data_IF_456212915483
#
_entry.id   IF_456212915483
#
_cell.length_a   1.000
_cell.length_b   1.000
_cell.length_c   1.000
_cell.angle_alpha   90.00
_cell.angle_beta   90.00
_cell.angle_gamma   90.00
#
_symmetry.space_group_name_H-M   'P 1'
#
loop_
_entity.id
_entity.type
_entity.pdbx_description
1 polymer ?
#
# COMPACT_ATOMS: atom_id res chain seq x y z
N UNK A 1 40.75 -50.15 45.79
CA UNK A 1 39.74 -50.11 44.49
C UNK A 1 39.68 -47.83 45.04
N UNK A 2 40.90 -47.16 44.74
CA UNK A 2 40.61 -45.59 45.46
C UNK A 2 41.41 -44.86 44.15
N UNK A 3 41.69 -45.51 42.99
CA UNK A 3 42.47 -44.61 41.83
C UNK A 3 41.37 -44.25 40.55
N UNK A 4 40.62 -44.96 41.10
CA UNK A 4 39.53 -44.80 39.77
C UNK A 4 38.52 -43.54 40.62
N UNK A 5 38.27 -43.22 41.50
CA UNK A 5 37.61 -42.10 41.80
C UNK A 5 38.07 -40.60 41.54
N UNK A 6 39.42 -40.48 41.70
CA UNK A 6 40.12 -39.38 41.66
C UNK A 6 40.35 -38.62 40.04
N UNK A 7 40.02 -39.94 39.18
CA UNK A 7 40.36 -39.60 37.93
C UNK A 7 39.04 -38.91 37.66
N UNK A 8 37.91 -39.01 37.68
CA UNK A 8 36.82 -38.84 37.24
C UNK A 8 36.37 -37.59 37.32
N UNK A 9 36.94 -37.11 38.83
CA UNK A 9 36.60 -35.78 39.95
C UNK A 9 37.00 -35.14 38.78
N UNK A 10 38.56 -34.69 38.39
CA UNK A 10 39.07 -33.91 38.08
C UNK A 10 38.72 -33.58 36.01
N UNK A 11 38.01 -34.52 35.91
CA UNK A 11 37.57 -34.34 34.12
C UNK A 11 35.95 -33.60 34.31
N UNK A 12 35.42 -33.58 35.27
CA UNK A 12 33.88 -33.19 35.81
C UNK A 12 34.51 -31.83 35.76
N UNK A 13 35.52 -31.37 36.39
CA UNK A 13 36.10 -29.74 37.24
C UNK A 13 36.03 -28.76 35.78
N UNK A 14 37.25 -29.38 35.07
CA UNK A 14 38.16 -29.33 33.79
C UNK A 14 36.48 -28.53 33.03
N UNK A 15 35.94 -29.61 32.50
CA UNK A 15 34.60 -29.63 31.68
C UNK A 15 33.02 -28.51 32.25
N UNK A 16 33.35 -28.21 33.67
CA UNK A 16 32.33 -27.12 34.49
C UNK A 16 32.90 -26.05 34.07
N UNK A 17 34.26 -25.73 34.53
CA UNK A 17 35.05 -24.31 34.03
C UNK A 17 35.12 -24.01 32.45
N UNK A 18 35.21 -25.13 31.49
CA UNK A 18 35.06 -24.61 30.10
C UNK A 18 33.60 -24.25 29.91
N UNK A 19 32.51 -24.63 30.40
CA UNK A 19 31.59 -23.99 29.89
C UNK A 19 31.00 -23.06 31.01
N UNK A 20 31.55 -22.74 31.98
CA UNK A 20 31.58 -20.86 32.83
C UNK A 20 32.46 -19.86 32.07
N UNK A 21 33.60 -20.88 31.65
CA UNK A 21 34.18 -19.73 30.49
C UNK A 21 33.37 -19.64 29.38
N UNK A 22 33.03 -20.23 28.43
CA UNK A 22 32.35 -20.23 27.43
C UNK A 22 30.84 -19.44 27.47
N UNK A 23 29.81 -19.62 29.12
CA UNK A 23 28.99 -18.58 28.90
C UNK A 23 29.24 -17.55 29.30
N UNK A 24 30.51 -16.83 29.87
CA UNK A 24 30.55 -15.63 29.93
C UNK A 24 31.03 -14.85 28.76
N UNK A 25 31.64 -15.54 27.59
CA UNK A 25 31.94 -15.17 26.57
C UNK A 25 30.76 -15.12 25.31
N UNK A 26 29.34 -15.80 25.51
CA UNK A 26 28.07 -15.95 25.34
C UNK A 26 27.17 -14.98 25.67
N UNK A 27 27.71 -14.02 26.81
CA UNK A 27 27.12 -12.87 27.32
C UNK A 27 26.88 -11.76 27.12
N UNK A 28 27.89 -10.98 26.29
CA UNK A 28 27.79 -10.44 26.20
C UNK A 28 27.21 -10.23 24.31
N UNK A 29 25.53 -10.68 23.97
CA UNK A 29 25.07 -10.34 22.86
C UNK A 29 24.49 -9.21 22.89
N UNK A 30 25.32 -7.81 22.35
CA UNK A 30 24.43 -7.06 22.08
C UNK A 30 22.95 -7.07 21.56
N UNK A 31 21.99 -7.48 22.38
CA UNK A 31 20.66 -7.13 21.56
C UNK A 31 20.54 -5.59 21.05
N UNK A 32 20.76 -5.14 19.85
CA UNK A 32 20.37 -4.07 19.48
C UNK A 32 18.97 -4.29 19.21
N UNK A 33 18.21 -3.27 19.17
CA UNK A 33 16.61 -3.52 19.69
C UNK A 33 16.15 -3.44 18.55
N UNK A 34 15.27 -4.67 18.34
CA UNK A 34 14.55 -4.76 16.79
C UNK A 34 13.54 -3.40 16.56
N UNK A 35 13.80 -2.83 15.61
CA UNK A 35 12.87 -1.53 15.42
C UNK A 35 11.50 -1.95 14.99
N UNK A 36 10.89 -0.76 15.87
CA UNK A 36 9.69 -0.79 15.56
C UNK A 36 8.74 -0.98 14.23
N UNK A 37 9.26 -0.55 13.52
CA UNK A 37 9.04 -0.17 11.77
C UNK A 37 10.43 -0.55 10.87
N UNK A 38 9.93 -1.10 9.78
CA UNK A 38 10.76 -1.34 8.63
C UNK A 38 11.00 -0.19 7.25
N UNK A 39 11.53 -0.60 6.72
CA UNK A 39 11.77 0.97 5.33
C UNK A 39 10.22 0.89 4.74
N UNK A 40 10.09 -0.52 4.45
CA UNK A 40 8.41 -0.55 3.47
C UNK A 40 7.40 -0.05 4.25
N UNK A 41 7.67 0.01 5.63
CA UNK A 41 6.43 0.90 6.49
C UNK A 41 6.53 2.55 6.39
N UNK A 42 7.45 2.90 6.43
CA UNK A 42 7.80 4.17 6.43
C UNK A 42 7.47 4.57 4.70
N UNK A 43 8.12 3.91 3.64
CA UNK A 43 7.66 4.45 2.26
C UNK A 43 6.41 3.87 2.18
N UNK A 44 5.49 3.44 2.96
CA UNK A 44 3.94 3.08 2.74
C UNK A 44 3.22 4.02 3.14
N UNK A 45 3.34 4.92 4.34
CA UNK A 45 3.09 6.10 5.74
C UNK A 45 2.37 6.96 4.67
N UNK A 46 1.08 7.42 5.38
CA UNK A 46 -0.02 7.80 4.81
C UNK A 46 0.47 9.30 3.96
N UNK A 47 1.19 9.89 4.84
CA UNK A 47 1.73 11.23 5.29
C UNK A 47 2.74 11.29 3.96
N UNK A 48 4.09 10.54 4.15
CA UNK A 48 4.74 10.19 3.04
C UNK A 48 4.33 10.06 0.87
N UNK A 49 3.25 9.19 0.74
CA UNK A 49 2.42 9.10 0.36
C UNK A 49 1.84 9.56 -0.40
N UNK A 50 1.28 10.59 0.65
CA UNK A 50 0.04 11.64 0.31
C UNK A 50 1.12 13.17 -0.72
N UNK A 51 2.60 12.99 0.24
CA UNK A 51 3.59 14.34 -0.43
C UNK A 51 3.73 13.85 -1.20
N UNK A 52 4.65 12.73 -1.32
CA UNK A 52 4.91 12.43 -2.88
C UNK A 52 3.90 12.49 -3.56
N UNK A 53 2.69 11.63 -3.71
CA UNK A 53 1.55 11.57 -4.45
C UNK A 53 1.45 13.47 -5.62
N UNK A 54 1.51 14.30 -4.42
CA UNK A 54 1.24 15.63 -4.80
C UNK A 54 2.37 16.19 -5.48
N UNK A 55 3.41 16.10 -5.17
CA UNK A 55 4.98 16.09 -5.81
C UNK A 55 5.10 15.60 -6.80
N UNK A 56 5.02 14.56 -7.43
CA UNK A 56 4.08 13.92 -8.58
C UNK A 56 3.70 14.50 -9.41
N UNK A 57 2.21 15.39 -9.28
CA UNK A 57 1.43 15.60 -9.60
C UNK A 57 1.83 17.02 -10.29
N UNK A 58 2.79 17.79 -9.24
CA UNK A 58 3.45 18.76 -9.91
C UNK A 58 5.02 18.87 -10.54
N UNK A 59 4.96 17.60 -10.44
CA UNK A 59 6.57 17.33 -11.43
C UNK A 59 7.75 18.27 -10.86
N UNK A 60 7.35 18.35 -9.40
CA UNK A 60 8.44 18.56 -8.67
C UNK A 60 9.16 17.34 -7.68
N UNK A 61 10.34 16.84 -8.25
CA UNK A 61 11.23 15.71 -8.05
C UNK A 61 11.75 16.20 -6.61
N UNK A 62 12.31 17.77 -6.19
CA UNK A 62 13.02 18.04 -5.17
C UNK A 62 11.91 17.54 -4.07
N UNK A 63 10.82 18.25 -3.69
CA UNK A 63 9.68 17.17 -3.05
C UNK A 63 9.64 16.12 -2.34
N UNK A 64 9.72 15.18 -3.60
CA UNK A 64 10.08 14.00 -3.51
C UNK A 64 11.15 13.36 -2.47
N UNK A 65 12.21 14.50 -2.79
CA UNK A 65 13.60 14.00 -2.31
C UNK A 65 13.31 14.30 -0.44
N UNK A 66 12.71 15.43 -0.45
CA UNK A 66 12.43 15.84 0.72
C UNK A 66 11.59 15.23 1.92
N UNK A 67 10.43 14.74 0.92
CA UNK A 67 9.69 13.66 1.60
C UNK A 67 10.59 12.47 1.91
N UNK A 68 11.29 11.83 0.93
CA UNK A 68 12.15 10.92 1.70
C UNK A 68 13.09 11.26 2.86
N UNK A 69 13.73 12.33 2.76
CA UNK A 69 14.67 13.01 3.85
C UNK A 69 14.02 12.92 5.10
N UNK A 70 12.64 12.92 4.94
CA UNK A 70 11.64 12.97 6.00
C UNK A 70 11.18 11.81 6.47
N UNK A 71 11.04 10.47 5.52
CA UNK A 71 11.53 9.23 6.01
C UNK A 71 12.70 8.78 6.49
N UNK A 72 13.87 9.69 6.37
CA UNK A 72 15.46 9.00 6.91
C UNK A 72 15.02 9.58 8.57
N UNK A 73 14.82 10.66 8.50
CA UNK A 73 14.80 11.38 10.45
C UNK A 73 13.92 10.28 10.66
N UNK A 74 12.38 9.81 10.14
CA UNK A 74 11.63 9.05 11.30
C UNK A 74 12.59 7.28 11.56
N UNK A 75 13.08 6.99 10.50
CA UNK A 75 14.38 5.69 10.59
C UNK A 75 15.04 5.99 11.26
N UNK A 76 15.64 6.96 11.33
CA UNK A 76 16.81 7.34 12.38
C UNK A 76 15.97 7.26 13.63
N UNK A 77 14.57 7.94 14.15
CA UNK A 77 14.29 8.05 15.35
C UNK A 77 13.62 6.61 15.93
N UNK A 78 13.36 5.79 14.99
CA UNK A 78 12.82 4.47 15.41
C UNK A 78 14.21 3.11 15.08
N UNK A 79 15.46 3.80 15.08
CA UNK A 79 16.53 3.03 15.26
C UNK A 79 16.87 1.98 14.35
N UNK A 80 16.33 2.50 13.06
CA UNK A 80 17.08 1.41 11.85
C UNK A 80 18.70 1.44 11.63
N UNK A 81 18.69 0.61 11.02
CA UNK A 81 20.30 0.49 10.51
C UNK A 81 20.84 1.74 9.45
N UNK A 82 22.16 2.01 9.48
CA UNK A 82 22.36 3.06 9.01
C UNK A 82 22.33 2.51 7.34
N UNK A 83 22.23 1.59 6.82
CA UNK A 83 21.85 0.77 5.72
C UNK A 83 20.50 0.94 4.69
N UNK A 84 19.68 0.68 6.23
CA UNK A 84 18.49 0.71 5.72
C UNK A 84 17.96 2.72 5.71
N UNK A 85 18.15 3.24 6.27
CA UNK A 85 18.35 4.65 6.10
C UNK A 85 18.80 4.99 4.86
N UNK A 86 19.93 4.94 4.68
CA UNK A 86 20.59 4.98 3.13
C UNK A 86 19.81 4.50 2.18
N UNK A 87 18.91 3.28 2.00
CA UNK A 87 17.94 3.24 1.59
C UNK A 87 17.00 4.13 1.26
N UNK A 88 16.25 4.53 2.41
CA UNK A 88 15.31 5.47 2.21
C UNK A 88 15.60 6.98 1.24
N UNK A 89 16.95 7.10 1.67
CA UNK A 89 17.61 8.32 0.55
C UNK A 89 17.90 8.01 -1.33
N UNK A 90 17.78 6.94 -1.18
CA UNK A 90 18.27 6.22 -2.31
C UNK A 90 17.29 6.44 -3.33
N UNK A 91 18.11 6.64 -4.68
CA UNK A 91 16.84 6.27 -6.16
C UNK A 91 16.18 5.21 -6.19
N UNK A 92 16.21 4.25 -5.61
CA UNK A 92 15.52 2.99 -5.57
C UNK A 92 14.69 3.27 -5.19
N UNK A 93 14.58 4.06 -3.72
CA UNK A 93 13.30 4.30 -3.08
C UNK A 93 12.72 5.38 -3.76
N UNK A 94 13.10 6.57 -4.15
CA UNK A 94 12.79 7.56 -4.86
C UNK A 94 11.74 6.89 -6.26
N UNK A 95 12.37 5.53 -6.95
CA UNK A 95 11.39 5.72 -8.08
C UNK A 95 10.32 4.24 -7.37
N UNK A 96 10.81 3.81 -6.46
CA UNK A 96 9.39 3.05 -6.11
C UNK A 96 8.34 3.93 -5.41
N UNK A 97 8.60 4.78 -4.92
CA UNK A 97 7.55 5.87 -4.33
C UNK A 97 6.70 6.67 -5.39
N UNK A 98 7.20 7.05 -6.69
CA UNK A 98 7.35 7.36 -8.18
C UNK A 98 6.02 6.93 -8.32
N UNK A 99 6.65 5.43 -8.75
CA UNK A 99 5.92 4.14 -9.70
C UNK A 99 4.52 4.26 -8.85
N UNK A 100 4.55 4.00 -7.67
CA UNK A 100 3.36 4.08 -6.58
C UNK A 100 2.33 5.15 -6.47
N UNK A 101 3.15 6.51 -6.66
CA UNK A 101 2.02 7.44 -6.51
C UNK A 101 1.21 7.51 -8.37
N UNK A 102 2.22 7.06 -9.32
CA UNK A 102 1.61 7.42 -10.24
C UNK A 102 0.93 6.54 -10.42
N UNK A 103 0.59 5.39 -10.08
CA UNK A 103 -0.68 4.46 -9.86
C UNK A 103 -1.78 4.78 -8.99
N UNK A 104 -1.37 5.62 -7.67
CA UNK A 104 -2.76 5.95 -6.86
C UNK A 104 -3.21 7.12 -7.92
N UNK A 105 -2.83 7.90 -8.79
CA UNK A 105 -2.73 9.01 -9.62
C UNK A 105 -3.61 8.91 -10.32
N UNK A 106 -3.68 7.35 -10.86
CA UNK A 106 -4.47 6.63 -12.03
C UNK A 106 -5.55 6.32 -11.59
N UNK A 107 -6.20 5.50 -10.24
CA UNK A 107 -7.06 5.25 -9.33
C UNK A 107 -7.85 6.74 -9.77
N UNK A 108 -7.23 7.68 -8.80
CA UNK A 108 -8.26 9.10 -8.84
C UNK A 108 -8.98 9.35 -10.30
N UNK A 109 -7.77 9.64 -11.26
CA UNK A 109 -7.93 9.65 -12.42
C UNK A 109 -9.15 8.93 -13.06
N UNK A 110 -8.94 7.40 -12.86
CA UNK A 110 -10.57 6.57 -12.99
C UNK A 110 -11.10 6.16 -12.37
N UNK A 111 -11.24 6.94 -11.16
CA UNK A 111 -12.61 6.79 -10.24
C UNK A 111 -13.91 8.04 -11.10
N UNK A 112 -13.24 9.38 -11.50
CA UNK A 112 -13.46 10.28 -11.90
C UNK A 112 -14.10 10.47 -13.52
N UNK A 113 -13.23 9.20 -14.22
CA UNK A 113 -13.77 8.81 -15.56
C UNK A 113 -14.84 8.14 -15.52
N UNK A 114 -14.86 6.47 -14.67
CA UNK A 114 -15.62 6.45 -14.05
C UNK A 114 -17.07 6.45 -14.02
N UNK A 115 -16.91 7.53 -13.14
CA UNK A 115 -18.58 7.99 -12.72
C UNK A 115 -18.61 9.53 -14.20
N UNK A 116 -18.09 9.35 -14.81
CA UNK A 116 -18.39 11.16 -15.69
C UNK A 116 -18.64 10.12 -16.82
N UNK A 117 -18.71 8.88 -16.97
CA UNK A 117 -19.26 7.95 -18.14
C UNK A 117 -18.16 7.93 -19.13
N UNK A 118 -17.04 7.85 -18.64
CA UNK A 118 -16.12 7.82 -19.77
C UNK A 118 -15.08 7.03 -19.76
N UNK A 119 -14.00 6.74 -20.87
CA UNK A 119 -12.63 5.92 -20.63
C UNK A 119 -11.54 6.06 -20.53
N UNK A 120 -10.58 5.23 -20.84
CA UNK A 120 -9.33 5.26 -20.04
C UNK A 120 -8.74 5.60 -20.74
N UNK A 121 -8.75 5.68 -22.09
CA UNK A 121 -7.31 5.79 -23.30
C UNK A 121 -6.19 6.78 -23.46
N UNK A 122 -6.69 8.01 -22.83
CA UNK A 122 -5.65 9.10 -22.48
C UNK A 122 -4.76 8.75 -20.97
N UNK A 123 -5.46 8.15 -19.96
CA UNK A 123 -4.92 7.63 -18.73
C UNK A 123 -3.63 6.85 -18.95
N UNK A 124 -4.00 5.91 -19.91
CA UNK A 124 -3.15 4.59 -20.35
C UNK A 124 -1.68 5.12 -20.80
N UNK A 125 -1.82 6.65 -21.55
CA UNK A 125 -0.65 7.37 -21.58
C UNK A 125 -0.02 8.13 -20.99
N UNK A 126 -0.82 8.49 -19.93
CA UNK A 126 -0.28 9.56 -18.76
C UNK A 126 0.28 8.91 -17.20
N UNK A 127 -0.12 7.73 -17.45
CA UNK A 127 0.17 6.68 -16.28
C UNK A 127 0.11 5.36 -16.88
N UNK A 128 1.62 5.05 -17.79
CA UNK A 128 2.01 4.00 -18.13
C UNK A 128 2.50 2.68 -17.12
N UNK A 129 2.88 3.64 -15.76
CA UNK A 129 3.16 2.40 -14.10
C UNK A 129 2.02 2.07 -13.49
N UNK A 130 0.34 1.97 -14.51
CA UNK A 130 -0.73 1.68 -13.85
C UNK A 130 -0.88 0.28 -14.88
N UNK A 131 -0.33 -0.05 -15.96
CA UNK A 131 -0.49 -0.76 -16.99
C UNK A 131 -1.31 -2.28 -16.48
N UNK A 132 -0.91 -2.90 -14.79
CA UNK A 132 -1.59 -3.88 -14.73
C UNK A 132 -3.07 -3.56 -14.29
N UNK A 133 -3.54 -2.53 -13.85
CA UNK A 133 -4.22 -2.02 -13.56
C UNK A 133 -5.94 -1.44 -14.89
N UNK A 134 -4.85 -2.19 -16.00
CA UNK A 134 -5.89 -1.14 -17.37
C UNK A 134 -7.23 -2.08 -17.65
N UNK A 135 -6.59 -3.22 -17.74
CA UNK A 135 -7.90 -4.64 -17.80
C UNK A 135 -8.56 -4.80 -16.53
N UNK A 136 -8.36 -4.16 -15.71
CA UNK A 136 -9.49 -4.53 -14.49
C UNK A 136 -10.35 -3.48 -14.52
N UNK A 137 -10.08 -2.23 -15.15
CA UNK A 137 -10.65 -0.19 -15.33
C UNK A 137 -11.28 -1.03 -16.68
N UNK A 138 -10.84 -1.39 -17.75
CA UNK A 138 -11.61 -1.66 -18.46
C UNK A 138 -13.03 -2.55 -18.47
N UNK A 139 -12.66 -3.66 -17.78
CA UNK A 139 -13.68 -4.47 -17.18
C UNK A 139 -15.17 -3.66 -16.49
N UNK A 140 -14.60 -3.03 -15.36
CA UNK A 140 -15.54 -2.27 -14.58
C UNK A 140 -16.00 -0.89 -15.41
N UNK A 141 -15.65 -0.51 -16.59
CA UNK A 141 -16.20 0.17 -17.55
C UNK A 141 -17.44 -0.26 -18.13
N UNK A 142 -16.88 -1.55 -18.80
CA UNK A 142 -18.19 -2.35 -19.21
C UNK A 142 -19.04 -3.11 -18.48
N UNK A 143 -18.92 -3.36 -17.13
CA UNK A 143 -20.06 -3.93 -16.49
C UNK A 143 -21.14 -2.75 -16.43
N UNK A 144 -20.18 -1.05 -16.14
CA UNK A 144 -20.82 0.21 -16.06
C UNK A 144 -22.18 0.35 -17.05
N UNK A 145 -21.60 0.18 -18.54
CA UNK A 145 -22.06 0.61 -19.50
C UNK A 145 -23.41 -0.70 -20.08
N UNK A 146 -22.75 -2.10 -19.59
CA UNK A 146 -23.38 -3.19 -19.45
C UNK A 146 -25.18 -2.74 -18.33
N UNK A 147 -24.90 -2.04 -17.21
CA UNK A 147 -25.90 -1.66 -16.56
C UNK A 147 -26.83 -0.76 -17.03
N UNK A 148 -26.25 0.40 -17.56
CA UNK A 148 -26.47 1.95 -18.34
C UNK A 148 -27.97 0.97 -19.34
N UNK A 149 -27.18 0.32 -19.85
CA UNK A 149 -27.96 -0.52 -21.30
C UNK A 149 -29.19 -1.30 -20.76
N UNK A 150 -28.71 -1.97 -19.28
CA UNK A 150 -30.22 -2.57 -19.11
C UNK A 150 -31.13 -1.79 -18.56
N UNK A 151 -31.14 -0.75 -17.46
CA UNK A 151 -31.82 0.19 -17.58
C UNK A 151 -32.35 0.97 -18.78
N UNK A 152 -32.39 1.55 -19.76
CA UNK A 152 -32.76 1.90 -20.90
C UNK A 152 -33.39 0.82 -21.48
N UNK A 153 -33.15 -0.50 -21.43
CA UNK A 153 -34.18 -1.54 -21.98
C UNK A 153 -35.64 -1.56 -20.67
N UNK A 154 -34.75 -0.96 -19.70
CA UNK A 154 -36.40 -1.21 -18.44
C UNK A 154 -37.05 -0.08 -19.03
N UNK A 155 -36.46 1.20 -19.22
CA UNK A 155 -37.06 2.52 -19.70
C UNK A 155 -38.09 2.43 -20.75
N UNK A 156 -37.48 1.29 -21.88
CA UNK A 156 -37.91 0.85 -23.41
C UNK A 156 -39.03 0.21 -23.37
N UNK A 157 -39.80 -0.56 -21.66
CA UNK A 157 -41.08 -0.93 -21.46
C UNK A 157 -41.35 -1.72 -22.56
N UNK A 158 -40.14 -2.83 -23.20
CA UNK A 158 -40.15 -3.96 -24.34
C UNK A 158 -40.16 -3.20 -25.75
N UNK A 159 -40.31 -2.04 -25.28
CA UNK A 159 -39.96 -1.32 -27.45
C UNK A 159 -38.61 -1.00 -27.14
N UNK A 160 -38.32 -0.45 -28.67
CA UNK A 160 -37.20 -0.22 -29.39
C UNK A 160 -36.54 0.88 -28.00
N UNK A 161 -34.91 0.55 -27.74
CA UNK A 161 -34.16 1.40 -27.12
C UNK A 161 -34.06 2.20 -27.83
N UNK A 162 -34.26 3.48 -27.88
CA UNK A 162 -33.54 4.54 -28.06
C UNK A 162 -32.72 5.49 -27.81
N UNK A 163 -32.39 7.08 -28.11
CA UNK A 163 -30.86 7.57 -27.91
C UNK A 163 -31.41 8.14 -26.29
N UNK A 164 -32.60 8.58 -26.35
CA UNK A 164 -33.59 9.18 -25.32
C UNK A 164 -33.52 8.43 -23.76
N UNK A 165 -33.99 7.14 -24.11
CA UNK A 165 -33.89 5.80 -23.21
C UNK A 165 -32.65 5.53 -22.76
N UNK A 166 -31.38 5.69 -23.31
CA UNK A 166 -29.74 5.61 -22.97
C UNK A 166 -29.43 6.50 -22.42
N UNK A 167 -29.77 8.12 -22.79
CA UNK A 167 -28.74 9.29 -22.50
C UNK A 167 -30.13 9.80 -20.66
N UNK A 168 -31.28 8.79 -20.46
CA UNK A 168 -32.10 8.87 -19.38
C UNK A 168 -31.71 8.18 -18.82
N UNK A 169 -30.92 6.70 -18.84
CA UNK A 169 -30.56 5.66 -18.28
C UNK A 169 -29.35 6.67 -17.50
N UNK A 170 -28.26 6.63 -18.31
CA UNK A 170 -26.52 7.12 -17.90
C UNK A 170 -27.16 8.63 -16.55
N UNK A 171 -28.41 9.17 -16.64
CA UNK A 171 -28.87 10.46 -15.58
C UNK A 171 -29.27 9.39 -14.50
N UNK A 172 -30.15 8.55 -14.51
CA UNK A 172 -30.39 7.68 -13.61
C UNK A 172 -29.18 6.57 -12.71
N UNK A 173 -28.23 6.25 -13.49
CA UNK A 173 -26.97 5.64 -13.10
C UNK A 173 -26.30 6.72 -12.46
N UNK A 174 -25.96 7.92 -12.49
CA UNK A 174 -25.35 8.86 -12.44
C UNK A 174 -25.70 8.96 -10.93
N UNK A 175 -27.00 9.83 -11.15
CA UNK A 175 -27.95 9.87 -9.94
C UNK A 175 -27.32 8.87 -8.42
N UNK A 176 -27.97 7.57 -9.21
CA UNK A 176 -27.38 6.28 -8.34
C UNK A 176 -26.45 6.21 -7.92
N UNK A 177 -25.14 6.42 -8.34
CA UNK A 177 -23.62 6.54 -7.85
C UNK A 177 -23.55 7.39 -7.23
N UNK A 178 -24.20 8.67 -7.41
CA UNK A 178 -23.60 9.80 -6.42
C UNK A 178 -24.10 9.54 -5.07
N UNK A 179 -25.54 9.22 -4.99
CA UNK A 179 -26.20 8.86 -3.89
C UNK A 179 -25.51 7.62 -2.72
N UNK A 180 -24.92 6.49 -3.39
CA UNK A 180 -24.13 5.72 -3.05
C UNK A 180 -22.83 6.29 -2.23
N UNK A 181 -22.36 7.16 -2.89
CA UNK A 181 -20.99 8.21 -2.53
C UNK A 181 -21.25 8.37 -1.21
N UNK A 182 -22.73 8.96 -1.19
CA UNK A 182 -22.92 9.99 -0.38
C UNK A 182 -23.09 9.46 1.26
N UNK A 183 -23.77 8.08 1.59
CA UNK A 183 -24.17 7.39 2.26
C UNK A 183 -23.32 6.50 3.04
N UNK A 184 -22.72 6.96 3.96
CA UNK A 184 -21.44 5.69 4.77
C UNK A 184 -22.83 4.97 5.22
N UNK A 185 -21.90 3.74 5.40
CA UNK A 185 -22.67 2.80 5.87
C UNK A 185 -23.59 3.00 6.78
N UNK A 186 -24.67 3.36 7.51
CA UNK A 186 -26.00 3.43 8.38
C UNK A 186 -26.12 2.34 8.52
N UNK A 187 -25.30 1.32 8.86
CA UNK A 187 -25.56 0.28 9.91
C UNK A 187 -24.67 -0.58 10.07
N UNK A 188 -24.34 -0.17 11.15
CA UNK A 188 -23.64 -1.42 11.91
C UNK A 188 -23.91 -1.14 13.65
N UNK A 189 -24.74 -0.26 13.99
CA UNK A 189 -24.28 -0.48 15.68
C UNK A 189 -26.43 -0.49 15.25
N UNK A 190 -26.85 -1.67 15.69
CA UNK A 190 -28.09 -1.92 16.18
C UNK A 190 -28.04 -3.32 16.88
N UNK A 191 -27.38 -3.23 17.61
CA UNK A 191 -27.65 -4.52 19.03
C UNK A 191 -29.08 -4.23 19.89
N UNK A 192 -30.15 -4.13 19.76
CA UNK A 192 -30.94 -4.34 20.83
C UNK A 192 -30.35 -4.99 22.29
N UNK A 193 -30.65 -4.18 23.03
CA UNK A 193 -30.32 -4.82 24.88
C UNK A 193 -31.39 -5.53 25.02
#
# INVERSE_FOLDING_TARGET
MKKLLLTGLFIIVGIAGYFVWLSDRSAETVKEPVPVINVMDILKASDLRAGVKQAVKQGDDQAIEHWLQKGQEVGREAGLSQENIAYLGSEKAKRYVKYNAKRDLFNEAFEQRYANLQGIGDLKERYPEANKLYEKAQELIAKRDSLIEQIAGTLAEGGTVTKAHREAAQQIWQKRHKAAQQSPAADSDAKPE
#
